data_IF_848888933669
#
_entry.id   IF_848888933669
#
_cell.length_a   1.000
_cell.length_b   1.000
_cell.length_c   1.000
_cell.angle_alpha   90.00
_cell.angle_beta   90.00
_cell.angle_gamma   90.00
#
_symmetry.space_group_name_H-M   'P 1'
#
loop_
_entity.id
_entity.type
_entity.pdbx_description
1 polymer ?
#
# COMPACT_ATOMS: atom_id res chain seq x y z
N UNK A 1 10.97 2.85 25.76
CA UNK A 1 9.73 2.72 24.98
C UNK A 1 9.66 3.25 24.02
N UNK A 2 9.55 2.66 22.70
CA UNK A 2 9.65 3.12 21.51
C UNK A 2 8.13 3.61 21.30
N UNK A 3 7.76 5.20 21.26
CA UNK A 3 6.61 5.72 20.78
C UNK A 3 5.57 5.53 19.29
N UNK A 4 5.35 4.29 19.77
CA UNK A 4 4.15 3.49 18.69
C UNK A 4 3.01 4.28 18.25
N UNK A 5 2.68 5.54 19.51
CA UNK A 5 1.81 5.95 19.73
C UNK A 5 1.64 7.03 18.45
N UNK A 6 3.10 8.19 18.08
CA UNK A 6 3.00 9.11 17.57
C UNK A 6 3.46 8.64 15.79
N UNK A 7 3.47 7.43 15.83
CA UNK A 7 4.42 7.00 14.59
C UNK A 7 3.49 6.36 13.50
N UNK A 8 3.57 6.98 12.26
CA UNK A 8 2.81 6.41 11.14
C UNK A 8 3.23 5.31 10.33
N UNK A 9 2.26 4.70 9.98
CA UNK A 9 2.28 2.90 9.62
C UNK A 9 1.68 3.15 7.80
N UNK A 10 2.09 2.18 7.26
CA UNK A 10 0.94 1.70 6.44
C UNK A 10 0.83 0.04 6.62
N UNK A 11 -0.10 -0.35 6.98
CA UNK A 11 -0.29 -1.91 6.23
C UNK A 11 -1.02 -2.54 4.97
N UNK A 12 -0.51 -3.27 4.14
CA UNK A 12 -1.13 -3.73 3.10
C UNK A 12 -1.57 -5.51 3.56
N UNK A 13 -2.50 -5.40 4.51
CA UNK A 13 -3.25 -6.62 4.38
C UNK A 13 -3.65 -7.46 3.06
N UNK A 14 -3.29 -8.68 3.12
CA UNK A 14 -3.99 -9.41 1.97
C UNK A 14 -4.81 -10.46 2.65
N UNK A 15 -5.84 -10.63 1.82
CA UNK A 15 -7.20 -11.50 2.55
C UNK A 15 -7.57 -12.66 1.13
N UNK A 16 -8.23 -13.95 1.93
CA UNK A 16 -8.17 -14.80 0.52
C UNK A 16 -10.08 -15.05 -0.07
N UNK A 17 -10.18 -13.69 -0.37
CA UNK A 17 -10.83 -13.12 -1.17
C UNK A 17 -10.74 -12.46 -2.41
N UNK A 18 -11.89 -12.44 -3.28
CA UNK A 18 -11.13 -11.66 -4.66
C UNK A 18 -12.14 -11.92 -5.76
N UNK A 19 -13.12 -12.40 -5.70
CA UNK A 19 -14.58 -12.82 -6.49
C UNK A 19 -15.97 -12.28 -5.80
N UNK A 20 -15.87 -11.87 -4.74
CA UNK A 20 -16.68 -11.43 -3.96
C UNK A 20 -16.67 -9.97 -3.41
N UNK A 21 -17.57 -9.15 -4.14
CA UNK A 21 -16.88 -7.74 -3.97
C UNK A 21 -17.71 -7.49 -2.38
N UNK A 22 -18.80 -7.62 -2.51
CA UNK A 22 -19.75 -7.60 -0.73
C UNK A 22 -18.42 -8.12 -0.03
N UNK A 23 -17.74 -9.14 0.35
CA UNK A 23 -17.04 -9.60 1.33
C UNK A 23 -15.66 -8.48 1.45
N UNK A 24 -14.95 -8.42 0.16
CA UNK A 24 -13.93 -7.48 0.10
C UNK A 24 -14.75 -6.12 0.52
N UNK A 25 -15.85 -5.52 0.62
CA UNK A 25 -16.08 -4.07 0.45
C UNK A 25 -16.86 -4.69 2.08
N UNK A 26 -17.06 -5.81 2.86
CA UNK A 26 -17.11 -5.60 3.78
C UNK A 26 -15.79 -5.38 4.87
N UNK A 27 -14.60 -6.00 4.51
CA UNK A 27 -13.39 -6.77 5.16
C UNK A 27 -12.80 -5.11 4.73
N UNK A 28 -12.78 -4.24 3.98
CA UNK A 28 -12.12 -2.87 3.78
C UNK A 28 -12.88 -1.59 4.46
N UNK A 29 -14.07 -2.12 4.81
CA UNK A 29 -14.89 -1.31 5.27
C UNK A 29 -14.97 -1.48 7.10
N UNK A 30 -14.92 -2.48 7.45
CA UNK A 30 -14.60 -2.55 8.83
C UNK A 30 -13.23 -2.29 9.80
N UNK A 31 -12.07 -1.17 8.67
CA UNK A 31 -11.06 -0.73 8.85
C UNK A 31 -11.38 0.88 9.23
N UNK A 32 -11.79 0.54 10.26
CA UNK A 32 -12.36 2.11 10.57
C UNK A 32 -11.31 2.51 11.53
N UNK A 33 -11.27 3.94 11.65
CA UNK A 33 -9.83 4.69 12.27
C UNK A 33 -8.45 4.32 12.61
N UNK A 34 -8.55 3.80 10.73
CA UNK A 34 -7.67 4.15 9.53
C UNK A 34 -7.66 4.97 8.64
N UNK A 35 -7.32 5.20 8.00
CA UNK A 35 -6.89 5.88 6.22
C UNK A 35 -7.04 4.78 5.19
N UNK A 36 -8.31 4.34 4.98
CA UNK A 36 -8.63 3.56 3.68
C UNK A 36 -8.15 3.98 2.55
N UNK A 37 -7.15 3.47 2.00
CA UNK A 37 -6.02 4.19 0.75
C UNK A 37 -6.60 3.53 -0.48
N UNK A 38 -6.81 1.99 -0.81
CA UNK A 38 -6.78 1.12 -1.92
C UNK A 38 -7.63 -0.09 -1.26
N UNK A 39 -8.03 -0.99 -2.18
CA UNK A 39 -9.00 -2.44 -2.01
C UNK A 39 -8.55 -2.36 -3.54
N UNK A 40 -8.18 -3.75 -3.48
CA UNK A 40 -7.47 -4.09 -5.06
C UNK A 40 -7.63 -5.78 -5.08
N UNK A 41 -8.77 -6.57 -5.56
CA UNK A 41 -9.26 -7.59 -5.69
C UNK A 41 -9.13 -8.06 -6.63
N UNK A 42 -8.24 -9.15 -6.70
CA UNK A 42 -8.09 -10.14 -7.93
C UNK A 42 -8.64 -11.42 -7.77
N UNK A 43 -9.56 -11.38 -8.76
CA UNK A 43 -10.22 -12.73 -9.55
C UNK A 43 -9.60 -13.74 -9.53
N UNK A 44 -8.64 -13.75 -9.93
CA UNK A 44 -7.80 -14.68 -10.95
C UNK A 44 -7.13 -15.54 -9.54
N UNK A 45 -6.39 -14.90 -8.97
CA UNK A 45 -5.90 -15.20 -7.49
C UNK A 45 -6.75 -15.39 -6.61
N UNK A 46 -7.46 -15.00 -6.66
CA UNK A 46 -9.00 -15.23 -5.56
C UNK A 46 -8.43 -14.46 -4.33
N UNK A 47 -7.89 -13.57 -4.35
CA UNK A 47 -7.04 -12.57 -3.07
C UNK A 47 -7.42 -10.77 -3.49
N UNK A 48 -7.56 -10.32 -2.17
CA UNK A 48 -7.60 -9.04 -2.53
C UNK A 48 -6.47 -8.62 -1.66
N UNK A 49 -5.99 -7.70 -1.73
CA UNK A 49 -4.92 -6.53 -1.31
C UNK A 49 -5.74 -4.85 -0.62
N UNK A 50 -5.55 -5.03 0.87
CA UNK A 50 -6.22 -3.70 1.00
C UNK A 50 -5.32 -2.98 1.85
N UNK A 51 -4.96 -1.60 1.31
CA UNK A 51 -4.00 -0.77 1.61
C UNK A 51 -4.68 0.25 2.83
N UNK A 52 -3.83 0.30 3.48
CA UNK A 52 -4.42 1.16 4.99
C UNK A 52 -3.17 1.96 5.40
N UNK A 53 -3.29 3.24 5.74
CA UNK A 53 -2.48 3.81 7.21
C UNK A 53 -3.08 4.39 8.05
N UNK A 54 -2.19 4.31 8.69
CA UNK A 54 -2.63 5.01 10.42
C UNK A 54 -1.62 5.30 11.62
N UNK A 55 -2.23 5.86 12.74
CA UNK A 55 -1.04 6.02 13.63
C UNK A 55 -1.02 4.57 14.01
N UNK A 56 -0.29 4.10 15.06
CA UNK A 56 0.06 2.22 15.52
C UNK A 56 -1.32 1.94 16.04
N UNK A 57 -2.14 2.84 17.02
CA UNK A 57 -2.77 2.19 17.93
C UNK A 57 -3.94 1.99 16.69
N UNK A 58 -5.04 3.03 16.35
CA UNK A 58 -5.70 2.96 15.13
C UNK A 58 -5.54 2.42 13.82
N UNK A 59 -4.20 1.40 13.62
CA UNK A 59 -4.27 0.34 12.47
C UNK A 59 -4.24 -0.47 13.01
N UNK A 60 -4.21 -0.55 14.59
CA UNK A 60 -4.02 -2.02 14.97
C UNK A 60 -5.57 -2.38 15.18
N UNK A 61 -6.17 -1.52 15.56
CA UNK A 61 -8.09 -1.75 15.99
C UNK A 61 -8.52 -2.08 14.49
N UNK A 62 -8.33 -1.15 13.32
CA UNK A 62 -8.77 -1.40 12.09
C UNK A 62 -8.03 -3.30 11.19
N UNK A 63 -6.85 -3.22 11.59
CA UNK A 63 -6.61 -4.65 11.38
C UNK A 63 -7.45 -5.77 11.78
N UNK A 64 -7.47 -5.62 13.26
CA UNK A 64 -8.30 -6.57 14.05
C UNK A 64 -9.71 -6.93 13.49
N UNK A 65 -10.58 -5.44 13.01
CA UNK A 65 -11.64 -5.36 12.58
C UNK A 65 -11.89 -5.79 11.25
N UNK A 66 -10.99 -6.02 10.33
CA UNK A 66 -10.96 -6.50 9.66
C UNK A 66 -10.58 -8.11 9.21
N UNK A 67 -9.56 -8.20 9.89
CA UNK A 67 -9.22 -10.00 10.43
C UNK A 67 -10.48 -10.43 10.88
N UNK A 68 -11.32 -9.81 12.01
CA UNK A 68 -12.54 -10.22 12.39
C UNK A 68 -13.61 -10.83 10.97
N UNK A 69 -13.84 -9.94 10.36
CA UNK A 69 -14.72 -9.88 9.35
C UNK A 69 -14.27 -11.19 8.32
N UNK A 70 -12.78 -10.90 8.12
CA UNK A 70 -12.08 -12.15 7.11
C UNK A 70 -12.55 -13.53 7.55
N UNK A 71 -12.46 -13.77 8.90
CA UNK A 71 -12.43 -15.30 9.89
C UNK A 71 -13.77 -15.56 9.33
N UNK A 72 -14.79 -14.52 9.44
CA UNK A 72 -16.52 -14.91 9.87
C UNK A 72 -17.00 -15.16 8.68
N UNK A 73 -16.19 -14.72 7.38
CA UNK A 73 -17.11 -14.67 5.90
C UNK A 73 -16.18 -15.68 5.17
N UNK A 74 -15.18 -15.98 5.40
CA UNK A 74 -14.04 -17.01 4.43
C UNK A 74 -13.80 -17.94 5.11
N UNK A 75 -14.30 -18.92 4.42
CA UNK A 75 -13.24 -20.31 4.67
C UNK A 75 -12.51 -20.96 3.65
N UNK A 76 -11.28 -21.03 4.49
CA UNK A 76 -10.14 -21.75 3.48
C UNK A 76 -10.40 -22.95 2.96
N UNK A 77 -11.08 -23.79 3.81
CA UNK A 77 -11.16 -25.50 2.90
C UNK A 77 -11.98 -25.40 1.50
N UNK A 78 -13.16 -24.55 1.28
CA UNK A 78 -13.67 -23.92 0.29
C UNK A 78 -13.31 -23.41 -1.13
N UNK A 79 -11.92 -22.77 -0.16
CA UNK A 79 -11.36 -21.35 -1.16
C UNK A 79 -10.45 -22.45 -2.30
N UNK A 80 -10.70 -21.41 -3.75
CA UNK A 80 -9.68 -22.13 -4.95
C UNK A 80 -9.12 -20.66 -5.65
N UNK A 81 -8.19 -20.44 -6.04
CA UNK A 81 -7.05 -19.91 -6.65
C UNK A 81 -5.91 -19.76 -7.04
N UNK A 82 -5.32 -19.16 -7.59
CA UNK A 82 -3.93 -19.81 -8.55
C UNK A 82 -2.82 -19.69 -7.53
N UNK A 83 -2.82 -18.88 -6.43
CA UNK A 83 -1.95 -18.02 -5.25
C UNK A 83 -2.58 -18.82 -4.04
N UNK A 84 -0.66 -19.31 -3.50
CA UNK A 84 -0.70 -19.84 -2.35
C UNK A 84 -1.16 -19.45 -1.12
N UNK A 85 -2.31 -19.86 -0.52
CA UNK A 85 -2.54 -19.32 0.91
C UNK A 85 -1.71 -19.88 2.19
N UNK A 86 -2.17 -19.15 3.53
CA UNK A 86 -1.95 -19.33 4.40
C UNK A 86 -3.80 -19.54 5.71
N UNK A 87 -3.98 -18.68 5.28
CA UNK A 87 -5.78 -17.70 5.65
C UNK A 87 -6.25 -17.22 5.79
N UNK A 88 -7.01 -16.99 5.98
CA UNK A 88 -8.36 -16.28 5.59
C UNK A 88 -7.61 -14.91 5.44
N UNK A 89 -7.36 -14.59 6.36
CA UNK A 89 -6.23 -13.26 6.74
C UNK A 89 -4.78 -13.64 6.14
N UNK A 90 -4.29 -13.74 5.26
CA UNK A 90 -3.20 -14.50 4.77
C UNK A 90 -2.22 -13.98 5.22
N UNK A 91 -1.67 -12.16 4.58
CA UNK A 91 -0.68 -11.85 4.97
C UNK A 91 -1.03 -10.11 5.42
N UNK A 92 0.04 -10.58 7.01
CA UNK A 92 -0.19 -8.64 7.54
C UNK A 92 0.68 -7.80 7.84
N UNK A 93 1.53 -7.19 6.81
CA UNK A 93 2.74 -6.67 6.89
C UNK A 93 2.06 -4.96 7.61
N UNK A 94 3.26 -4.65 8.49
CA UNK A 94 3.40 -3.73 9.15
C UNK A 94 4.34 -2.60 8.53
N UNK A 95 4.75 -1.65 8.08
CA UNK A 95 5.47 -0.92 6.81
C UNK A 95 5.79 0.36 7.63
N UNK A 96 7.28 0.69 7.56
CA UNK A 96 7.10 1.91 8.17
C UNK A 96 7.12 3.30 7.04
N UNK A 97 5.86 4.17 7.47
CA UNK A 97 5.77 5.61 6.86
C UNK A 97 6.61 6.83 7.67
N UNK A 98 6.84 7.59 6.82
CA UNK A 98 7.99 8.82 7.38
C UNK A 98 9.28 8.65 8.00
N UNK A 99 9.32 8.90 9.30
CA UNK A 99 10.55 8.65 10.30
C UNK A 99 10.18 7.34 10.83
N UNK A 100 8.83 6.74 11.12
CA UNK A 100 8.94 5.27 11.70
C UNK A 100 10.12 4.27 11.17
N UNK A 101 10.69 3.90 12.51
CA UNK A 101 11.71 2.70 11.92
C UNK A 101 11.15 0.93 12.14
N UNK A 102 12.19 0.65 11.35
CA UNK A 102 12.08 -0.95 11.27
C UNK A 102 11.57 -1.64 12.81
N UNK A 103 12.42 -1.40 13.93
CA UNK A 103 11.86 -1.60 15.02
C UNK A 103 10.91 -1.68 15.71
N UNK A 104 10.39 -0.29 15.31
CA UNK A 104 8.93 0.04 16.07
C UNK A 104 7.87 -0.66 15.07
N UNK A 105 8.08 -1.06 13.76
CA UNK A 105 7.15 -1.63 13.08
C UNK A 105 7.11 -3.20 13.49
N UNK A 106 8.41 -3.53 14.33
CA UNK A 106 8.10 -5.17 14.45
C UNK A 106 7.71 -4.60 15.55
N UNK A 107 7.58 -4.17 16.48
CA UNK A 107 6.78 -4.10 18.16
C UNK A 107 5.39 -4.41 17.73
N UNK A 108 4.86 -3.51 16.53
CA UNK A 108 3.62 -3.52 16.21
C UNK A 108 3.10 -4.46 15.62
N UNK A 109 3.62 -5.19 15.15
CA UNK A 109 3.46 -6.00 14.46
C UNK A 109 3.59 -7.66 15.47
N UNK A 110 4.02 -7.62 16.33
CA UNK A 110 4.17 -8.18 17.37
C UNK A 110 2.65 -8.60 18.33
N UNK A 111 2.10 -6.91 18.62
CA UNK A 111 1.44 -6.66 19.48
C UNK A 111 0.21 -7.27 18.56
N UNK A 112 0.08 -6.64 17.48
CA UNK A 112 -1.21 -7.35 16.49
C UNK A 112 -0.95 -9.23 15.90
N UNK A 113 -0.17 -9.34 16.29
CA UNK A 113 -0.28 -11.13 16.53
C UNK A 113 -0.45 -11.56 17.56
N UNK A 114 -0.09 -11.16 18.61
CA UNK A 114 -0.79 -11.51 20.40
C UNK A 114 -2.24 -11.29 20.42
N UNK A 115 -2.54 -10.06 19.43
CA UNK A 115 -3.95 -9.76 19.58
C UNK A 115 -4.99 -10.64 18.56
N UNK A 116 -4.51 -10.58 17.54
CA UNK A 116 -5.39 -12.11 16.75
C UNK A 116 -5.71 -13.29 17.20
N UNK A 117 -3.88 -13.74 18.09
CA UNK A 117 -4.21 -15.15 18.40
C UNK A 117 -5.18 -15.03 19.82
N UNK A 118 -4.81 -13.87 21.04
CA UNK A 118 -5.41 -14.46 22.03
C UNK A 118 -7.26 -13.39 21.84
N UNK A 119 -7.43 -12.95 21.14
CA UNK A 119 -8.82 -12.44 20.91
C UNK A 119 -9.55 -13.21 20.11
N UNK A 120 -8.97 -13.54 18.43
CA UNK A 120 -9.94 -14.27 17.47
C UNK A 120 -9.57 -15.78 17.67
N UNK A 121 -8.53 -16.30 18.01
CA UNK A 121 -7.62 -17.84 18.15
C UNK A 121 -7.63 -17.64 17.05
N UNK A 122 -7.07 -17.43 16.18
CA UNK A 122 -6.31 -17.51 14.88
C UNK A 122 -5.08 -17.53 15.27
N UNK A 123 -4.05 -18.86 14.96
CA UNK A 123 -2.63 -19.21 15.20
C UNK A 123 -2.07 -18.27 14.40
N UNK A 124 -0.61 -17.63 14.56
CA UNK A 124 0.18 -16.68 14.09
C UNK A 124 1.36 -17.35 13.57
N UNK A 125 1.48 -17.08 12.70
CA UNK A 125 3.20 -16.99 12.06
C UNK A 125 4.18 -15.59 11.96
N UNK A 126 5.12 -15.26 12.93
CA UNK A 126 5.88 -13.91 12.50
C UNK A 126 6.91 -14.67 11.32
N UNK A 127 6.32 -13.50 10.21
CA UNK A 127 7.38 -13.52 9.30
C UNK A 127 8.06 -12.72 8.99
N UNK A 128 9.53 -12.74 8.39
CA UNK A 128 10.85 -11.75 7.97
C UNK A 128 11.96 -12.19 8.87
N UNK A 129 12.16 -11.61 10.24
CA UNK A 129 13.28 -12.33 11.09
C UNK A 129 13.21 -13.62 10.70
N UNK A 130 12.30 -14.46 11.56
CA UNK A 130 12.29 -15.66 11.98
C UNK A 130 12.19 -16.87 11.19
N UNK A 131 11.48 -16.45 9.84
CA UNK A 131 10.95 -17.40 8.87
C UNK A 131 10.74 -16.79 7.70
N UNK A 132 10.82 -16.96 6.45
CA UNK A 132 10.33 -16.48 5.14
C UNK A 132 8.72 -16.87 4.91
N UNK A 133 7.62 -16.05 4.58
CA UNK A 133 6.51 -16.42 3.84
C UNK A 133 7.13 -17.86 2.68
N UNK A 134 8.23 -18.04 2.21
CA UNK A 134 8.09 -18.63 1.18
C UNK A 134 8.34 -19.95 1.95
N UNK A 135 9.14 -20.38 3.23
CA UNK A 135 9.07 -21.40 4.54
C UNK A 135 7.73 -21.97 4.52
N UNK A 136 6.78 -20.82 4.83
CA UNK A 136 5.88 -21.09 5.79
C UNK A 136 4.61 -21.71 4.76
N UNK A 137 4.89 -21.01 3.39
CA UNK A 137 3.59 -21.46 2.23
C UNK A 137 4.34 -23.04 1.72
N UNK A 138 5.52 -23.36 1.65
CA UNK A 138 5.79 -24.62 1.71
C UNK A 138 5.56 -25.13 2.91
N UNK A 139 4.77 -25.40 4.21
CA UNK A 139 4.84 -26.27 4.80
C UNK A 139 5.82 -26.27 6.46
N UNK A 140 7.18 -25.51 5.88
CA UNK A 140 8.23 -25.50 6.70
C UNK A 140 8.18 -24.70 7.53
N UNK A 141 7.21 -23.81 8.08
CA UNK A 141 7.22 -22.86 8.99
C UNK A 141 6.76 -23.33 10.23
N UNK A 142 6.88 -22.68 11.34
CA UNK A 142 6.35 -23.25 12.85
C UNK A 142 5.62 -22.05 12.95
N UNK A 143 4.46 -22.71 13.89
CA UNK A 143 3.62 -21.48 14.14
C UNK A 143 4.21 -20.94 15.80
N UNK A 144 4.41 -19.33 15.65
CA UNK A 144 4.77 -19.07 17.16
C UNK A 144 3.80 -18.58 18.06
N UNK A 145 2.44 -18.29 17.52
CA UNK A 145 1.51 -18.43 18.40
C UNK A 145 0.46 -19.24 18.18
N UNK A 146 -0.38 -19.88 19.17
CA UNK A 146 -1.08 -21.50 19.13
C UNK A 146 -0.92 -22.20 18.25
N UNK A 147 -1.50 -23.25 17.86
CA UNK A 147 -0.90 -24.29 17.46
C UNK A 147 -1.10 -26.09 18.44
N UNK A 148 -0.48 -27.13 17.74
CA UNK A 148 -0.28 -27.01 16.56
C UNK A 148 -1.47 -26.95 15.38
N UNK A 149 -2.42 -27.38 15.56
CA UNK A 149 -3.67 -26.89 15.14
C UNK A 149 -4.01 -25.51 14.15
N UNK A 150 -3.93 -25.76 13.44
CA UNK A 150 -4.80 -24.55 12.57
C UNK A 150 -6.23 -24.21 12.75
N UNK A 151 -6.30 -22.47 12.46
CA UNK A 151 -7.75 -22.67 12.89
C UNK A 151 -8.92 -23.27 11.91
N UNK A 152 -9.61 -23.68 11.75
CA UNK A 152 -10.48 -24.94 11.26
C UNK A 152 -10.89 -24.33 9.74
N UNK A 153 -11.72 -23.12 9.86
CA UNK A 153 -12.03 -22.24 8.57
C UNK A 153 -11.10 -21.38 8.12
N UNK A 154 -10.29 -20.62 9.13
CA UNK A 154 -9.61 -19.55 8.83
C UNK A 154 -8.15 -19.69 9.07
N UNK A 155 -7.72 -20.91 8.96
CA UNK A 155 -6.10 -21.28 8.75
C UNK A 155 -5.12 -20.51 9.46
N UNK A 156 -4.32 -20.01 9.36
CA UNK A 156 -3.53 -19.27 10.14
C UNK A 156 -3.22 -17.99 9.13
N UNK A 157 -2.75 -16.38 10.06
CA UNK A 157 -2.18 -15.36 9.84
C UNK A 157 -0.73 -15.25 9.61
N UNK A 158 -0.26 -14.50 8.91
CA UNK A 158 1.37 -14.52 8.52
C UNK A 158 1.82 -12.67 8.89
N UNK A 159 2.17 -12.38 10.08
CA UNK A 159 2.19 -11.32 10.89
C UNK A 159 3.59 -10.47 10.50
N UNK A 160 4.35 -9.81 10.43
CA UNK A 160 5.30 -9.13 10.26
C UNK A 160 5.68 -7.65 9.61
N UNK A 161 7.04 -7.46 10.26
CA UNK A 161 7.39 -6.14 9.37
C UNK A 161 8.14 -6.37 7.91
N UNK A 162 8.16 -5.62 7.29
CA UNK A 162 8.79 -5.29 6.03
C UNK A 162 9.13 -3.65 5.65
N UNK A 163 10.18 -3.28 4.86
CA UNK A 163 10.11 -2.08 4.13
C UNK A 163 9.33 -1.87 3.00
N UNK A 164 9.20 -1.04 2.52
CA UNK A 164 7.98 -0.67 1.71
C UNK A 164 9.03 -1.57 0.11
N UNK A 165 7.35 -1.75 -0.33
CA UNK A 165 7.94 -3.08 -1.72
C UNK A 165 7.12 -2.85 -2.83
N UNK A 166 6.78 -2.92 -3.95
CA UNK A 166 6.29 -2.82 -4.96
C UNK A 166 5.96 -4.50 -5.58
N UNK A 167 4.74 -4.69 -5.91
CA UNK A 167 4.16 -5.73 -6.03
C UNK A 167 3.79 -5.84 -7.79
N UNK A 168 4.70 -6.17 -8.92
CA UNK A 168 4.79 -6.14 -9.48
C UNK A 168 4.53 -7.81 -10.57
N UNK A 169 2.93 -7.27 -11.30
CA UNK A 169 3.01 -8.39 -12.39
C UNK A 169 3.05 -8.13 -13.56
N UNK A 170 3.76 -8.82 -14.63
CA UNK A 170 3.40 -9.03 -15.87
C UNK A 170 3.21 -9.88 -16.53
N UNK A 171 2.17 -9.81 -17.60
CA UNK A 171 1.60 -11.00 -18.23
C UNK A 171 2.61 -10.99 -19.58
N UNK A 172 3.04 -12.07 -19.71
CA UNK A 172 4.07 -12.75 -21.10
C UNK A 172 3.21 -12.96 -22.44
N UNK A 173 3.90 -12.54 -23.35
CA UNK A 173 3.00 -13.20 -24.96
C UNK A 173 3.89 -14.23 -24.79
N UNK A 174 3.18 -15.43 -25.74
CA UNK A 174 3.62 -15.98 -26.27
C UNK A 174 4.95 -16.91 -25.91
N UNK A 175 5.12 -16.87 -24.32
CA UNK A 175 6.40 -17.75 -23.84
C UNK A 175 5.57 -18.60 -22.86
N UNK A 176 5.60 -19.90 -22.68
CA UNK A 176 5.58 -20.93 -21.85
C UNK A 176 5.94 -20.93 -20.46
N UNK A 177 4.95 -21.74 -19.70
CA UNK A 177 5.46 -21.86 -18.07
C UNK A 177 6.76 -22.24 -17.91
N UNK A 178 7.68 -23.17 -18.39
CA UNK A 178 8.60 -23.66 -18.32
C UNK A 178 9.88 -22.31 -18.64
N UNK A 179 9.51 -21.72 -20.03
CA UNK A 179 10.99 -20.88 -19.90
C UNK A 179 10.36 -19.24 -19.35
N UNK A 180 9.15 -19.33 -18.70
CA UNK A 180 8.82 -18.14 -17.59
C UNK A 180 9.32 -18.26 -16.22
N UNK A 181 9.34 -19.50 -15.42
CA UNK A 181 9.91 -20.34 -14.39
C UNK A 181 11.57 -20.05 -14.63
N UNK A 182 12.49 -20.49 -15.88
CA UNK A 182 13.75 -20.14 -15.87
C UNK A 182 13.56 -18.90 -15.82
N UNK A 183 13.04 -17.83 -16.51
CA UNK A 183 13.42 -16.25 -16.80
C UNK A 183 12.99 -15.24 -15.15
N UNK A 184 12.18 -15.98 -14.67
CA UNK A 184 11.72 -15.49 -13.10
C UNK A 184 12.70 -16.60 -12.08
N UNK A 185 13.17 -17.21 -12.61
CA UNK A 185 14.50 -17.38 -12.04
C UNK A 185 15.88 -17.03 -11.79
N UNK A 186 16.23 -16.38 -12.97
CA UNK A 186 17.27 -15.83 -13.73
C UNK A 186 16.99 -14.04 -13.15
N UNK A 187 15.90 -14.07 -12.56
CA UNK A 187 15.90 -12.36 -12.41
C UNK A 187 15.70 -12.28 -10.64
N UNK A 188 16.20 -13.52 -10.23
CA UNK A 188 15.80 -13.09 -8.27
C UNK A 188 17.26 -12.51 -8.02
N UNK A 189 17.19 -11.89 -7.08
CA UNK A 189 18.09 -11.67 -6.64
C UNK A 189 19.01 -12.90 -5.94
N UNK A 190 17.90 -13.86 -5.23
CA UNK A 190 18.99 -14.60 -4.56
C UNK A 190 19.51 -15.79 -5.46
N UNK A 191 19.24 -15.42 -6.85
CA UNK A 191 19.90 -16.04 -8.37
C UNK A 191 21.36 -15.85 -8.66
N UNK A 192 21.51 -14.07 -8.16
CA UNK A 192 22.70 -13.36 -8.63
C UNK A 192 21.61 -12.35 -9.80
N UNK A 193 20.12 -12.02 -9.95
CA UNK A 193 19.82 -11.61 -10.91
C UNK A 193 19.98 -9.66 -10.45
N UNK A 194 18.44 -9.31 -10.57
CA UNK A 194 18.48 -8.00 -10.26
C UNK A 194 18.37 -8.00 -8.52
N UNK A 195 18.97 -6.88 -7.96
CA UNK A 195 19.13 -6.62 -6.74
C UNK A 195 17.34 -6.21 -6.42
N UNK A 196 17.11 -7.03 -5.39
CA UNK A 196 15.75 -6.94 -4.65
C UNK A 196 14.06 -7.66 -5.49
N UNK A 197 14.89 -8.37 -6.44
CA UNK A 197 13.60 -8.39 -7.15
C UNK A 197 13.55 -10.35 -6.07
N UNK A 198 12.26 -10.17 -6.37
CA UNK A 198 11.40 -11.87 -5.76
C UNK A 198 10.99 -12.36 -7.24
N UNK A 199 10.28 -13.27 -7.47
CA UNK A 199 9.55 -13.72 -8.53
C UNK A 199 9.17 -14.98 -8.68
N UNK A 200 7.93 -14.65 -8.96
CA UNK A 200 7.45 -16.38 -9.09
C UNK A 200 6.14 -16.69 -10.62
N UNK A 201 5.91 -17.28 -10.63
CA UNK A 201 5.04 -17.85 -12.19
C UNK A 201 3.81 -18.16 -11.70
N UNK A 202 2.60 -17.47 -12.44
CA UNK A 202 1.39 -17.91 -12.24
C UNK A 202 0.79 -18.45 -13.61
N UNK A 203 0.12 -19.59 -13.99
CA UNK A 203 -0.59 -19.89 -14.87
C UNK A 203 -2.40 -19.45 -14.98
N UNK A 204 -2.62 -18.29 -15.63
CA UNK A 204 -3.83 -17.76 -15.55
C UNK A 204 -4.68 -18.58 -16.46
N UNK A 205 -5.92 -18.66 -15.71
CA UNK A 205 -7.16 -18.95 -17.28
C UNK A 205 -6.86 -18.10 -18.82
N UNK A 206 -6.98 -19.19 -19.60
CA UNK A 206 -6.73 -18.41 -20.71
C UNK A 206 -6.04 -18.62 -21.32
N UNK A 207 -4.61 -19.56 -20.56
CA UNK A 207 -3.63 -19.85 -21.01
C UNK A 207 -2.67 -18.91 -20.64
N UNK A 208 -2.26 -17.73 -20.08
CA UNK A 208 -1.83 -16.67 -19.50
C UNK A 208 -0.87 -16.91 -18.98
N UNK A 209 0.42 -16.31 -19.19
CA UNK A 209 1.50 -16.97 -17.87
C UNK A 209 1.76 -15.27 -17.65
N UNK A 210 2.16 -15.62 -16.10
CA UNK A 210 2.08 -13.93 -15.35
C UNK A 210 3.35 -14.50 -14.59
N UNK A 211 4.97 -13.20 -14.38
CA UNK A 211 5.60 -13.16 -14.02
C UNK A 211 5.06 -12.50 -12.64
N UNK A 212 4.81 -12.94 -11.59
CA UNK A 212 4.43 -12.17 -10.57
C UNK A 212 5.54 -11.52 -9.57
N UNK A 213 6.12 -10.44 -8.93
CA UNK A 213 7.35 -10.30 -8.52
C UNK A 213 6.83 -9.35 -7.45
N UNK A 214 7.86 -8.91 -6.27
CA UNK A 214 8.06 -8.42 -5.29
C UNK A 214 9.18 -7.54 -5.77
N UNK A 215 9.56 -6.23 -5.64
CA UNK A 215 10.66 -5.52 -5.59
C UNK A 215 10.80 -4.57 -4.20
N UNK A 216 11.81 -5.02 -3.62
CA UNK A 216 11.95 -4.61 -2.05
C UNK A 216 13.41 -3.50 -1.75
N UNK A 217 13.93 -3.65 -3.20
CA UNK A 217 15.33 -2.62 -3.35
C UNK A 217 15.05 -1.61 -3.82
N UNK A 218 13.95 -0.79 -3.81
CA UNK A 218 13.79 0.25 -4.28
C UNK A 218 14.51 1.49 -4.98
N UNK A 219 15.38 1.63 -4.14
CA UNK A 219 16.86 2.36 -4.79
C UNK A 219 17.19 2.05 -5.53
N UNK A 220 17.78 0.46 -5.97
CA UNK A 220 18.25 -0.07 -7.42
C UNK A 220 17.19 -0.85 -8.11
N UNK A 221 16.27 -1.24 -8.00
CA UNK A 221 15.20 -1.76 -9.21
C UNK A 221 13.78 -1.12 -8.93
N UNK A 222 13.64 -0.84 -9.88
CA UNK A 222 11.92 0.08 -10.22
C UNK A 222 11.15 -0.86 -11.28
N UNK A 223 10.10 -0.91 -11.26
CA UNK A 223 9.34 -1.56 -12.25
C UNK A 223 9.58 -1.39 -13.56
N UNK A 224 10.42 0.28 -13.81
CA UNK A 224 10.56 0.61 -15.51
C UNK A 224 11.93 -0.33 -15.72
N UNK A 225 12.65 -0.48 -14.65
CA UNK A 225 14.01 -1.56 -14.67
C UNK A 225 13.78 -2.88 -15.19
N UNK A 226 12.86 -3.05 -14.53
CA UNK A 226 12.45 -4.76 -14.44
C UNK A 226 12.02 -5.24 -15.94
N UNK A 227 11.46 -3.72 -16.69
CA UNK A 227 10.79 -4.19 -17.88
C UNK A 227 11.80 -4.15 -19.06
N UNK A 228 13.07 -3.13 -18.88
CA UNK A 228 13.62 -2.52 -19.67
C UNK A 228 14.65 -3.98 -19.90
N UNK A 229 14.72 -4.81 -18.63
CA UNK A 229 15.56 -6.10 -18.55
C UNK A 229 14.67 -7.18 -19.18
N UNK A 230 13.47 -7.14 -19.54
CA UNK A 230 12.52 -8.35 -20.02
C UNK A 230 12.91 -7.71 -21.31
N UNK A 231 13.08 -6.72 -21.97
CA UNK A 231 12.82 -6.22 -23.26
C UNK A 231 14.07 -6.65 -23.54
N UNK A 232 15.53 -6.10 -22.63
CA UNK A 232 17.15 -6.41 -23.20
C UNK A 232 17.09 -7.85 -23.56
N UNK A 233 16.20 -8.62 -22.74
CA UNK A 233 16.31 -10.70 -22.84
C UNK A 233 14.91 -10.93 -24.29
N UNK A 234 14.09 -9.65 -25.15
CA UNK A 234 13.57 -10.27 -26.11
C UNK A 234 12.10 -10.74 -25.73
N UNK A 235 11.90 -10.15 -24.36
CA UNK A 235 10.69 -10.99 -24.03
C UNK A 235 9.38 -10.30 -24.17
N UNK A 236 8.19 -10.44 -25.03
CA UNK A 236 7.24 -10.02 -25.49
C UNK A 236 6.01 -9.54 -24.02
N UNK A 237 5.98 -8.40 -23.74
CA UNK A 237 4.59 -8.22 -22.52
C UNK A 237 3.40 -8.19 -23.49
N UNK A 238 2.33 -8.53 -22.85
CA UNK A 238 1.22 -8.37 -23.14
C UNK A 238 0.41 -7.54 -22.24
N UNK A 239 0.84 -7.18 -20.89
CA UNK A 239 0.66 -6.23 -20.14
C UNK A 239 0.88 -5.90 -18.56
N UNK A 240 0.80 -4.58 -18.10
CA UNK A 240 1.69 -4.50 -16.71
C UNK A 240 0.66 -4.11 -15.53
N UNK A 241 0.84 -4.95 -14.39
CA UNK A 241 0.08 -4.56 -13.53
C UNK A 241 0.69 -4.51 -12.25
N UNK A 242 0.52 -3.06 -11.32
CA UNK A 242 0.41 -2.84 -9.82
C UNK A 242 -0.26 -3.50 -9.22
N UNK A 243 -0.05 -4.25 -8.27
CA UNK A 243 -0.76 -4.68 -7.23
C UNK A 243 -0.74 -3.88 -5.64
N UNK A 244 -1.83 -3.29 -5.47
CA UNK A 244 -2.15 -2.22 -4.10
C UNK A 244 -1.26 -0.55 -4.69
N UNK A 245 -0.33 0.23 -3.58
CA UNK A 245 -0.16 1.30 -4.12
C UNK A 245 1.63 1.30 -4.80
N UNK A 246 1.91 2.33 -5.02
CA UNK A 246 3.67 2.08 -5.39
C UNK A 246 4.14 3.65 -5.03
N UNK A 247 5.14 3.82 -4.55
CA UNK A 247 5.85 5.28 -3.99
C UNK A 247 6.20 5.75 -5.35
N UNK A 248 5.97 7.02 -5.27
CA UNK A 248 6.35 7.86 -6.38
C UNK A 248 7.35 8.08 -7.43
N UNK A 249 8.62 8.05 -6.00
CA UNK A 249 10.26 7.71 -6.26
C UNK A 249 10.36 6.52 -7.33
N UNK A 250 9.58 5.38 -7.81
CA UNK A 250 9.87 4.12 -8.65
C UNK A 250 8.54 4.20 -9.66
N UNK A 251 7.57 5.12 -9.92
CA UNK A 251 6.56 4.73 -10.49
C UNK A 251 7.14 4.65 -11.64
N UNK A 252 5.88 4.09 -12.71
CA UNK A 252 6.16 3.68 -14.05
C UNK A 252 4.65 4.22 -14.53
N UNK A 253 4.05 3.66 -15.98
CA UNK A 253 3.07 3.89 -16.18
C UNK A 253 1.81 3.36 -15.85
N UNK A 254 1.95 1.76 -15.41
CA UNK A 254 1.18 0.90 -14.61
C UNK A 254 0.93 1.62 -13.00
N UNK A 255 1.52 2.69 -12.57
CA UNK A 255 1.05 3.34 -11.33
C UNK A 255 0.52 4.42 -11.06
N UNK A 256 -0.15 4.56 -12.76
CA UNK A 256 -1.29 5.77 -12.93
C UNK A 256 -2.40 5.62 -11.80
N UNK A 257 -2.81 6.75 -11.21
CA UNK A 257 -3.74 6.69 -9.80
C UNK A 257 -3.69 5.67 -9.12
N UNK A 258 -2.41 4.90 -8.56
CA UNK A 258 -1.75 3.83 -7.55
C UNK A 258 -0.87 4.62 -7.29
N UNK A 259 -0.59 5.60 -6.83
CA UNK A 259 0.62 6.48 -6.19
C UNK A 259 0.01 6.47 -4.46
N UNK A 260 1.00 6.11 -3.57
CA UNK A 260 0.77 6.01 -2.28
C UNK A 260 0.48 6.97 -1.88
N UNK A 261 1.19 8.27 -2.11
CA UNK A 261 1.58 9.58 -1.44
C UNK A 261 0.08 10.24 -1.79
N UNK A 262 -0.19 10.26 -3.27
CA UNK A 262 -1.80 10.94 -3.65
C UNK A 262 -2.99 10.00 -3.27
N UNK A 263 -2.97 8.61 -2.45
CA UNK A 263 -3.95 7.97 -1.49
C UNK A 263 -3.85 8.65 -0.52
N UNK A 264 -2.83 9.04 0.31
CA UNK A 264 -2.45 9.04 1.53
C UNK A 264 -3.45 10.89 1.44
N UNK A 265 -2.46 11.56 0.50
CA UNK A 265 -3.23 12.95 0.71
C UNK A 265 -4.55 12.99 0.29
N UNK A 266 -5.11 12.46 -0.45
CA UNK A 266 -6.76 12.64 -1.04
C UNK A 266 -7.74 11.46 0.24
N UNK A 267 -7.11 10.41 1.05
CA UNK A 267 -7.52 10.29 2.62
C UNK A 267 -7.53 11.20 3.37
N UNK A 268 -6.39 11.85 3.41
CA UNK A 268 -6.45 12.95 4.74
C UNK A 268 -7.04 13.74 4.66
N UNK A 269 -7.24 14.34 3.21
CA UNK A 269 -8.62 15.24 2.56
C UNK A 269 -9.98 14.88 3.01
N UNK A 270 -10.44 13.66 2.57
CA UNK A 270 -11.81 13.60 3.21
C UNK A 270 -11.62 13.44 4.00
N UNK A 271 -11.11 12.49 5.46
CA UNK A 271 -11.18 12.26 6.56
C UNK A 271 -11.38 14.13 7.61
N UNK A 272 -10.36 14.92 6.90
CA UNK A 272 -10.28 15.82 7.29
C UNK A 272 -11.67 16.80 7.15
N UNK A 273 -12.29 16.41 6.46
CA UNK A 273 -14.00 16.89 5.54
C UNK A 273 -14.82 16.45 6.85
N UNK A 274 -14.91 14.88 7.29
CA UNK A 274 -15.76 14.79 7.83
C UNK A 274 -15.55 14.90 9.58
N UNK A 275 -14.19 14.37 9.65
CA UNK A 275 -14.03 14.77 11.19
C UNK A 275 -13.63 16.60 11.89
N UNK A 276 -14.00 17.24 10.87
CA UNK A 276 -13.51 18.61 11.34
C UNK A 276 -14.28 19.32 12.50
N UNK A 277 -15.69 18.51 12.59
CA UNK A 277 -16.14 18.66 14.32
C UNK A 277 -15.61 17.96 14.87
N UNK A 278 -14.81 17.03 15.44
CA UNK A 278 -14.48 15.91 16.15
C UNK A 278 -12.99 16.09 17.10
N UNK A 279 -12.06 16.66 15.74
CA UNK A 279 -10.48 16.45 16.09
C UNK A 279 -9.96 18.11 16.58
N UNK A 280 -9.72 18.42 17.38
CA UNK A 280 -9.22 20.16 17.80
C UNK A 280 -8.07 19.20 18.29
N UNK A 281 -6.75 18.49 17.48
CA UNK A 281 -5.62 18.23 18.25
C UNK A 281 -4.28 18.30 17.38
N UNK A 282 -3.47 18.21 18.03
CA UNK A 282 -2.25 18.32 17.51
C UNK A 282 -1.73 16.95 16.55
N UNK A 283 -2.63 16.00 16.19
CA UNK A 283 -2.04 14.63 15.77
C UNK A 283 -2.56 14.74 13.95
N UNK A 284 -3.46 16.05 13.40
CA UNK A 284 -3.99 16.08 12.12
C UNK A 284 -2.59 17.31 11.05
N UNK A 285 -2.07 17.85 12.71
CA UNK A 285 -1.00 18.91 12.15
C UNK A 285 0.14 17.54 11.07
N UNK A 286 0.39 16.48 12.90
CA UNK A 286 1.46 15.78 12.23
C UNK A 286 1.27 15.01 11.41
N UNK A 287 0.00 14.66 10.55
CA UNK A 287 -0.04 13.97 9.78
C UNK A 287 0.14 14.38 8.39
N UNK A 288 -0.71 16.00 8.40
CA UNK A 288 -0.65 17.53 7.32
C UNK A 288 0.87 17.49 6.89
N UNK A 289 1.82 17.49 8.51
CA UNK A 289 3.23 17.36 8.10
C UNK A 289 3.86 16.51 7.43
N UNK A 290 3.46 15.21 7.18
CA UNK A 290 3.88 14.24 6.68
C UNK A 290 3.40 14.23 5.42
N UNK A 291 1.94 13.96 5.15
CA UNK A 291 1.71 14.03 3.67
C UNK A 291 2.40 15.56 2.91
N UNK A 292 2.74 16.69 3.61
CA UNK A 292 3.82 17.35 2.82
C UNK A 292 5.30 17.00 2.46
N UNK A 293 5.70 16.48 3.44
CA UNK A 293 7.03 15.84 2.59
C UNK A 293 7.14 14.59 1.87
N UNK A 294 6.26 13.70 1.64
CA UNK A 294 5.76 12.76 0.73
C UNK A 294 5.49 13.89 -0.23
N UNK A 295 4.45 14.44 -0.46
CA UNK A 295 3.97 15.50 -1.42
C UNK A 295 5.25 16.11 -2.58
N UNK A 296 6.26 16.87 -1.26
CA UNK A 296 7.63 17.06 -1.67
C UNK A 296 8.70 16.39 -2.50
N UNK A 297 8.52 14.76 -2.12
CA UNK A 297 9.04 13.81 -2.51
C UNK A 297 8.39 13.41 -3.90
N UNK A 298 7.44 13.86 -4.83
CA UNK A 298 6.73 13.20 -5.94
C UNK A 298 6.71 14.87 -6.78
N UNK A 299 7.05 15.64 -6.25
CA UNK A 299 7.42 16.80 -7.00
C UNK A 299 8.48 16.72 -7.69
N UNK A 300 9.48 15.99 -7.26
CA UNK A 300 11.05 15.56 -7.98
C UNK A 300 10.80 14.75 -8.56
N UNK A 301 9.83 13.64 -9.55
CA UNK A 301 10.14 12.86 -9.98
C UNK A 301 9.42 12.58 -11.58
N UNK A 302 9.40 13.76 -11.96
CA UNK A 302 8.26 14.05 -13.56
C UNK A 302 7.18 12.97 -13.67
N UNK A 303 6.40 12.65 -12.49
CA UNK A 303 4.89 11.61 -13.13
C UNK A 303 4.05 12.55 -13.66
N UNK A 304 3.05 12.03 -14.48
CA UNK A 304 2.02 12.31 -14.77
C UNK A 304 1.19 14.00 -14.28
N UNK A 305 1.53 15.18 -14.93
CA UNK A 305 1.20 16.23 -14.85
C UNK A 305 -0.52 16.28 -14.52
N UNK A 306 -0.87 15.69 -14.62
CA UNK A 306 -2.46 15.42 -14.16
C UNK A 306 -2.91 14.81 -13.13
N UNK A 307 -2.26 13.84 -12.17
CA UNK A 307 -1.89 13.49 -11.00
C UNK A 307 -1.13 14.49 -10.16
N UNK A 308 -0.17 14.92 -10.48
CA UNK A 308 0.09 16.12 -9.89
C UNK A 308 -0.70 17.48 -9.69
N UNK A 309 -1.47 17.43 -10.45
CA UNK A 309 -2.31 18.57 -10.07
C UNK A 309 -3.55 18.42 -9.60
N UNK A 310 -3.87 17.11 -9.56
CA UNK A 310 -5.05 16.66 -8.30
C UNK A 310 -4.27 16.25 -7.10
N UNK A 311 -3.20 16.43 -6.96
CA UNK A 311 -2.64 15.99 -6.04
C UNK A 311 -2.74 17.73 -5.19
N UNK A 312 -2.31 18.38 -6.01
CA UNK A 312 -2.33 19.90 -5.40
C UNK A 312 -3.45 20.27 -4.77
N UNK A 313 -4.28 20.03 -5.70
CA UNK A 313 -5.74 20.42 -5.24
C UNK A 313 -6.45 19.80 -4.46
N UNK A 314 -5.90 18.70 -4.21
CA UNK A 314 -6.18 17.89 -2.70
C UNK A 314 -5.94 18.52 -1.45
N UNK A 315 -4.60 18.92 -1.66
CA UNK A 315 -3.84 19.67 -0.58
C UNK A 315 -4.61 21.12 -0.14
N UNK A 316 -4.88 21.72 -1.13
CA UNK A 316 -5.34 23.17 -1.10
C UNK A 316 -7.00 23.06 -0.74
N UNK A 317 -7.28 22.24 -0.89
CA UNK A 317 -8.95 21.37 -0.48
C UNK A 317 -8.63 21.26 1.01
N UNK A 318 -7.85 21.15 1.57
CA UNK A 318 -7.24 21.42 3.52
C UNK A 318 -7.21 21.62 3.89
N UNK A 319 -6.99 22.98 3.32
CA UNK A 319 -6.62 24.45 4.41
C UNK A 319 -8.39 24.91 4.70
N UNK A 320 -9.14 24.97 4.22
CA UNK A 320 -10.58 25.50 4.70
C UNK A 320 -10.74 24.67 5.51
N UNK A 321 -10.69 23.27 5.96
CA UNK A 321 -11.21 21.96 6.85
C UNK A 321 -10.14 21.79 7.73
N UNK A 322 -9.25 22.16 7.92
CA UNK A 322 -8.31 22.55 8.59
C UNK A 322 -8.27 24.21 9.53
N UNK A 323 -8.62 25.20 8.66
CA UNK A 323 -8.94 26.72 9.34
C UNK A 323 -10.25 26.35 10.06
N UNK A 324 -11.85 25.90 9.83
CA UNK A 324 -12.69 25.52 10.56
C UNK A 324 -12.75 24.59 11.33
N UNK A 325 -11.68 23.76 11.59
CA UNK A 325 -11.22 23.24 12.94
C UNK A 325 -10.55 23.81 13.84
N UNK A 326 -9.75 25.13 13.55
CA UNK A 326 -9.26 25.26 14.98
C UNK A 326 -7.57 25.31 14.66
N UNK A 327 -7.07 24.35 13.64
CA UNK A 327 -6.18 23.85 13.98
C UNK A 327 -5.20 24.35 12.87
N UNK A 328 -5.61 25.33 11.41
CA UNK A 328 -4.82 25.63 11.02
C UNK A 328 -4.08 27.01 11.26
N UNK A 329 -2.61 26.86 11.71
CA UNK A 329 -1.23 27.83 12.28
C UNK A 329 -0.93 28.30 11.33
N UNK A 330 -0.02 29.59 11.00
CA UNK A 330 0.61 29.91 10.25
C UNK A 330 1.86 29.00 9.53
N UNK A 331 2.14 28.25 10.84
CA UNK A 331 2.91 27.15 10.27
C UNK A 331 2.64 25.92 9.66
N UNK A 332 1.58 25.99 9.94
CA UNK A 332 0.94 24.84 8.52
C UNK A 332 0.50 25.31 7.65
N UNK A 333 0.00 26.41 7.41
CA UNK A 333 -0.78 27.07 6.26
C UNK A 333 0.90 27.10 5.26
N UNK A 334 1.83 27.69 5.59
CA UNK A 334 3.03 27.87 5.16
C UNK A 334 3.51 26.54 4.63
N UNK A 335 3.90 25.39 5.55
CA UNK A 335 3.31 24.04 4.73
C UNK A 335 3.04 23.64 3.95
N UNK A 336 1.86 23.71 3.90
CA UNK A 336 0.71 23.63 2.59
C UNK A 336 1.08 24.21 1.68
N UNK A 337 1.16 25.66 1.48
CA UNK A 337 1.56 26.40 0.79
C UNK A 337 2.73 26.11 -0.02
N UNK A 338 4.06 25.59 1.02
CA UNK A 338 5.12 24.80 0.08
C UNK A 338 4.94 23.63 -0.61
N UNK A 339 4.15 23.13 -0.12
CA UNK A 339 3.73 21.36 -0.75
C UNK A 339 3.26 21.77 -2.70
N UNK A 340 2.33 22.85 -2.43
CA UNK A 340 1.38 22.99 -3.73
C UNK A 340 2.13 23.76 -4.61
N UNK A 341 3.50 24.75 -3.82
CA UNK A 341 4.07 24.79 -4.87
C UNK A 341 5.45 24.47 -5.63
N UNK A 342 5.50 23.74 -4.80
CA UNK A 342 6.93 22.19 -4.90
C UNK A 342 5.73 21.33 -6.44
N UNK A 343 4.20 21.11 -5.83
CA UNK A 343 4.19 20.31 -7.25
C UNK A 343 3.81 21.42 -8.60
N UNK A 344 3.27 22.91 -8.46
CA UNK A 344 3.50 23.09 -9.19
C UNK A 344 4.62 23.69 -10.18
N UNK A 345 6.03 23.67 -9.46
CA UNK A 345 7.25 23.67 -9.96
C UNK A 345 7.22 22.28 -10.77
N UNK A 346 7.16 21.24 -10.52
CA UNK A 346 7.03 20.19 -11.18
C UNK A 346 6.23 19.94 -12.59
N UNK A 347 5.06 20.84 -12.58
CA UNK A 347 4.46 20.81 -13.96
C UNK A 347 4.73 21.92 -14.82
N UNK A 348 5.19 21.40 -15.75
CA UNK A 348 6.20 22.28 -16.91
C UNK A 348 5.77 23.26 -17.38
N UNK A 349 6.13 24.11 -17.99
CA UNK A 349 5.86 25.57 -18.48
C UNK A 349 5.06 25.09 -19.38
N UNK A 350 5.04 24.19 -20.16
CA UNK A 350 4.54 23.59 -21.76
C UNK A 350 2.97 23.03 -21.34
N UNK A 351 2.91 22.77 -20.60
CA UNK A 351 1.57 22.07 -19.97
C UNK A 351 -0.07 23.31 -20.45
N UNK A 352 -0.49 22.50 -21.18
CA UNK A 352 -1.63 23.35 -21.98
C UNK A 352 -2.68 24.45 -21.09
N UNK A 353 -3.18 25.17 -21.80
CA UNK A 353 -4.19 26.02 -21.23
C UNK A 353 -4.83 25.81 -19.78
N UNK A 354 -5.58 24.87 -20.50
CA UNK A 354 -6.22 23.80 -19.08
C UNK A 354 -5.52 23.75 -17.54
N UNK A 355 -4.15 23.48 -18.06
CA UNK A 355 -3.65 23.61 -16.39
C UNK A 355 -3.17 24.61 -16.43
N UNK A 356 -2.92 25.68 -16.61
CA UNK A 356 -2.73 27.00 -16.07
C UNK A 356 -3.74 27.89 -15.50
N UNK A 357 -5.21 27.46 -16.16
CA UNK A 357 -6.21 28.31 -15.64
C UNK A 357 -6.44 27.02 -13.93
N UNK A 358 -5.96 26.02 -14.18
CA UNK A 358 -6.52 24.97 -12.60
C UNK A 358 -4.94 25.36 -11.34
N UNK A 359 -4.21 25.74 -12.24
CA UNK A 359 -3.00 26.52 -10.88
C UNK A 359 -3.18 27.99 -10.72
N UNK A 360 -3.96 28.62 -11.49
CA UNK A 360 -4.33 29.80 -10.96
C UNK A 360 -5.25 29.56 -10.11
N UNK A 361 -6.35 28.95 -10.35
CA UNK A 361 -7.68 28.76 -8.94
C UNK A 361 -7.06 28.02 -8.14
N UNK A 362 -6.03 27.01 -7.91
CA UNK A 362 -5.38 26.80 -6.47
C UNK A 362 -4.53 27.97 -6.20
N UNK A 363 -3.72 28.57 -6.44
CA UNK A 363 -2.84 30.00 -6.57
C UNK A 363 -3.78 30.63 -5.44
N UNK A 364 -5.43 31.15 -5.82
CA UNK A 364 -6.28 31.68 -5.28
C UNK A 364 -6.91 31.50 -4.33
N UNK A 365 -7.44 29.60 -4.13
CA UNK A 365 -7.49 29.05 -2.81
C UNK A 365 -6.56 29.51 -1.78
N UNK A 366 -5.32 28.88 -2.04
CA UNK A 366 -4.24 29.16 -0.99
C UNK A 366 -3.84 30.68 -0.45
N UNK A 367 -4.24 31.51 -1.44
CA UNK A 367 -3.78 33.12 -0.83
C UNK A 367 -5.39 33.25 -0.19
N UNK A 368 -6.53 32.89 -0.07
CA UNK A 368 -7.76 33.15 0.34
C UNK A 368 -8.08 32.91 2.27
N UNK A 369 -8.25 34.01 2.92
CA UNK A 369 -7.92 33.77 4.32
C UNK A 369 -9.21 32.96 4.68
N UNK A 370 -10.69 33.25 3.54
CA UNK A 370 -12.15 32.85 3.88
C UNK A 370 -12.10 31.82 3.06
N UNK A 371 -11.98 30.61 3.44
CA UNK A 371 -12.35 29.20 2.08
C UNK A 371 -13.79 30.04 1.61
N UNK A 372 -13.89 30.93 0.56
CA UNK A 372 -15.15 30.86 -0.31
C UNK A 372 -14.42 30.11 -1.76
#
# INVERSE_FOLDING_TARGET
>A
MNDAGGSLFESVPNFSEGRHAETVAAIAGAARGAHLLDADPDPDHNRCVISLAGLGPDLVEALMASVKVAIERIDVRRHHGVHPRVGAADVLPIVPLGATTMAVCRDLAYELGERIWSELGVPVYFYGERQSLADIRAGRGRLDLGGPALHPTAGAACVGARPKLVAFNVVLLGVDASTARALARSLRESAGGMPGVQALVFELPGARVQLSMNLFRLDQTSPAAVIAELERRGVAIDSQHLVGLCPAAVANPAAAGRLLEGRLAASAAREGAERSAEFGGNEHVALARRLQQEAESIAALGIDQEELLSGAERAAALVPVLRAAGVLDDELQALLGAAATGLREAITPEAGSAHTERLAALDRRLASPTGE
#
